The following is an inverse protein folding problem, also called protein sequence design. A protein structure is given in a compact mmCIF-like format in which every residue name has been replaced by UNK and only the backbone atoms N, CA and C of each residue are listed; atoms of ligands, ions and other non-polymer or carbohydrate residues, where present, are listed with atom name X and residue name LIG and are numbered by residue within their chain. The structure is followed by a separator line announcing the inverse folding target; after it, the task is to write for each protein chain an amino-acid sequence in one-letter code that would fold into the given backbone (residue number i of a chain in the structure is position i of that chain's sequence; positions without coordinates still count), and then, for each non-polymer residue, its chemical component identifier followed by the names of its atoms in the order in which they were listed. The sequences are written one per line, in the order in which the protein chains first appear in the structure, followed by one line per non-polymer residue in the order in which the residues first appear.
data_IF_493952385591
#
_entry.id   IF_493952385591
#
_cell.length_a   1.000
_cell.length_b   1.000
_cell.length_c   1.000
_cell.angle_alpha   90.00
_cell.angle_beta   90.00
_cell.angle_gamma   90.00
#
_symmetry.space_group_name_H-M   'P 1'
#
loop_
_entity.id
_entity.type
_entity.pdbx_description
1 polymer ?
#
# COMPACT_ATOMS: atom_id res chain seq x y z
N UNK A 1 -49.84 16.46 -12.85
CA UNK A 1 -49.43 14.97 -11.94
C UNK A 1 -49.16 14.29 -12.72
N UNK A 2 -47.90 14.17 -12.30
CA UNK A 2 -46.85 12.72 -12.65
C UNK A 2 -46.82 11.51 -11.86
N UNK A 3 -47.08 10.82 -12.34
CA UNK A 3 -47.53 9.43 -10.86
C UNK A 3 -46.16 8.81 -11.33
N UNK A 4 -45.07 8.58 -9.91
CA UNK A 4 -43.71 7.64 -10.04
C UNK A 4 -44.28 6.57 -9.41
N UNK A 5 -43.91 5.29 -10.59
CA UNK A 5 -43.47 3.86 -10.05
C UNK A 5 -42.32 4.01 -9.89
N UNK A 6 -42.59 3.29 -8.39
CA UNK A 6 -41.24 3.03 -7.70
C UNK A 6 -41.07 1.17 -7.99
N UNK A 7 -40.04 0.69 -8.53
CA UNK A 7 -39.68 -0.48 -9.00
C UNK A 7 -39.33 -1.19 -7.93
N UNK A 8 -39.35 -2.38 -7.27
CA UNK A 8 -39.35 -3.04 -6.47
C UNK A 8 -38.08 -3.91 -6.13
N UNK A 9 -36.66 -4.30 -5.20
CA UNK A 9 -35.91 -4.79 -5.09
C UNK A 9 -35.76 -6.29 -5.35
N UNK A 10 -36.54 -7.47 -6.65
CA UNK A 10 -36.73 -8.82 -6.94
C UNK A 10 -36.57 -9.23 -8.47
N UNK A 11 -36.18 -8.53 -8.98
CA UNK A 11 -35.94 -9.12 -10.59
C UNK A 11 -34.51 -8.66 -11.60
N UNK A 12 -33.47 -8.69 -10.30
CA UNK A 12 -32.12 -8.90 -11.24
C UNK A 12 -31.39 -10.10 -10.85
N UNK A 13 -32.05 -10.78 -10.00
CA UNK A 13 -30.88 -11.98 -9.74
C UNK A 13 -31.75 -13.38 -10.58
N UNK A 14 -30.87 -13.63 -11.60
CA UNK A 14 -30.69 -15.09 -12.30
C UNK A 14 -29.97 -15.08 -13.75
N UNK A 15 -29.61 -13.77 -14.16
CA UNK A 15 -28.80 -13.87 -15.28
C UNK A 15 -27.40 -13.85 -15.11
N UNK A 16 -26.75 -13.42 -14.00
CA UNK A 16 -25.21 -13.52 -13.55
C UNK A 16 -24.52 -14.04 -13.06
N UNK A 17 -25.00 -15.70 -12.77
CA UNK A 17 -24.32 -16.38 -12.76
C UNK A 17 -23.97 -17.33 -13.81
N UNK A 18 -22.82 -17.69 -13.77
CA UNK A 18 -22.52 -18.70 -14.95
C UNK A 18 -22.08 -18.21 -16.67
N UNK A 19 -21.07 -17.04 -16.43
CA UNK A 19 -20.42 -16.57 -17.76
C UNK A 19 -18.83 -16.87 -17.70
N UNK A 20 -18.37 -17.82 -18.39
CA UNK A 20 -16.99 -17.58 -18.37
C UNK A 20 -16.07 -16.55 -18.57
N UNK A 21 -15.47 -15.90 -17.20
CA UNK A 21 -15.25 -14.80 -17.77
C UNK A 21 -13.42 -15.09 -18.41
N UNK A 22 -13.44 -15.39 -19.82
CA UNK A 22 -12.42 -15.17 -21.00
C UNK A 22 -11.66 -14.08 -20.02
N UNK A 23 -10.80 -13.63 -19.37
CA UNK A 23 -9.35 -12.31 -18.77
C UNK A 23 -9.38 -11.72 -19.86
N UNK A 24 -9.85 -10.96 -20.39
CA UNK A 24 -9.27 -9.77 -22.22
C UNK A 24 -8.18 -10.14 -21.75
N UNK A 25 -7.60 -10.37 -23.06
CA UNK A 25 -6.15 -10.32 -23.22
C UNK A 25 -5.27 -9.20 -22.94
N UNK A 26 -4.73 -8.69 -21.63
CA UNK A 26 -4.51 -7.28 -21.54
C UNK A 26 -3.35 -7.04 -22.65
N UNK A 27 -3.83 -6.28 -23.59
CA UNK A 27 -2.77 -5.55 -24.71
C UNK A 27 -1.65 -4.43 -23.69
N UNK A 28 -0.50 -5.62 -23.63
CA UNK A 28 0.26 -4.59 -22.27
C UNK A 28 1.18 -4.05 -23.10
N UNK A 29 0.65 -2.63 -23.41
CA UNK A 29 1.66 -1.37 -24.37
C UNK A 29 2.94 -1.18 -23.22
N UNK A 30 4.03 -1.81 -23.41
CA UNK A 30 4.79 -1.94 -23.07
C UNK A 30 5.83 -0.50 -22.98
N UNK A 31 5.46 0.37 -22.49
CA UNK A 31 6.59 1.77 -22.32
C UNK A 31 7.22 0.91 -21.25
N UNK A 32 8.24 0.57 -21.83
CA UNK A 32 9.81 0.35 -20.87
C UNK A 32 10.39 1.47 -20.65
N UNK A 33 9.82 2.23 -19.30
CA UNK A 33 10.19 3.01 -18.39
C UNK A 33 11.85 2.57 -17.76
N UNK A 34 13.00 2.44 -17.88
CA UNK A 34 13.38 2.29 -16.97
C UNK A 34 14.12 3.73 -16.25
N UNK A 35 13.63 3.09 -14.72
CA UNK A 35 14.06 4.28 -13.55
C UNK A 35 15.42 4.23 -13.29
N UNK A 36 16.23 4.85 -12.44
CA UNK A 36 17.48 5.35 -11.73
C UNK A 36 17.24 4.95 -10.68
N UNK A 37 18.04 4.29 -9.84
CA UNK A 37 18.48 4.77 -8.38
C UNK A 37 19.39 5.82 -7.66
N UNK A 38 18.49 7.16 -7.38
CA UNK A 38 19.23 7.85 -6.90
C UNK A 38 19.29 8.21 -5.57
N UNK A 39 20.79 8.61 -4.73
CA UNK A 39 20.81 8.66 -3.72
C UNK A 39 20.48 10.33 -3.50
N UNK A 40 19.80 10.51 -2.21
CA UNK A 40 19.91 12.25 -2.11
C UNK A 40 19.66 12.14 -0.92
N UNK A 41 20.86 13.17 -0.07
CA UNK A 41 21.12 14.05 0.87
C UNK A 41 19.91 14.06 1.80
N UNK A 42 20.04 13.89 3.07
CA UNK A 42 18.96 14.52 4.09
C UNK A 42 19.72 14.52 5.47
N UNK A 43 19.04 15.13 6.44
CA UNK A 43 19.16 15.41 8.02
C UNK A 43 18.18 14.50 8.63
N UNK A 44 18.58 13.97 9.73
CA UNK A 44 17.28 13.20 11.27
C UNK A 44 16.81 14.33 11.27
N UNK A 45 15.56 14.01 11.56
CA UNK A 45 14.25 14.87 12.17
C UNK A 45 14.10 14.56 13.19
N UNK A 46 13.85 15.59 14.37
CA UNK A 46 13.60 15.38 15.62
C UNK A 46 12.35 14.50 15.42
N UNK A 47 12.01 12.83 16.58
CA UNK A 47 10.88 12.71 16.93
C UNK A 47 10.08 12.33 16.01
N UNK A 48 10.67 11.07 14.72
CA UNK A 48 10.07 10.17 13.96
C UNK A 48 10.45 8.76 15.06
N UNK A 49 9.92 8.77 16.25
CA UNK A 49 10.03 7.87 16.72
C UNK A 49 8.55 7.53 16.73
N UNK A 50 8.62 6.14 15.76
CA UNK A 50 7.45 5.53 15.78
C UNK A 50 6.74 4.70 17.26
N UNK A 51 5.23 4.85 17.37
CA UNK A 51 4.82 3.74 18.34
C UNK A 51 4.11 2.58 17.55
N UNK A 52 3.66 1.75 18.98
CA UNK A 52 3.38 0.06 18.03
C UNK A 52 1.91 0.74 17.21
N UNK A 53 1.48 1.69 17.13
CA UNK A 53 0.82 1.91 15.81
C UNK A 53 1.31 2.61 15.07
N UNK A 54 2.51 3.16 14.90
CA UNK A 54 3.45 3.29 13.72
C UNK A 54 3.44 4.97 14.49
N UNK A 55 3.87 6.04 13.62
CA UNK A 55 3.88 7.29 14.05
C UNK A 55 2.95 8.13 13.20
N UNK A 56 3.07 9.17 14.07
CA UNK A 56 1.63 9.71 14.00
C UNK A 56 2.34 11.42 14.48
N UNK A 57 1.63 12.42 13.57
CA UNK A 57 1.89 13.72 13.20
C UNK A 57 1.55 14.60 12.54
N UNK A 58 1.28 15.91 12.59
CA UNK A 58 0.62 16.70 11.87
C UNK A 58 0.75 16.55 10.27
N UNK A 59 0.36 16.65 9.32
CA UNK A 59 -0.25 16.78 7.86
C UNK A 59 1.43 17.45 7.44
N UNK A 60 1.40 18.91 8.00
CA UNK A 60 2.02 19.60 7.58
C UNK A 60 3.47 19.33 7.97
N UNK A 61 4.09 18.29 8.37
CA UNK A 61 5.31 17.88 8.96
C UNK A 61 5.71 16.70 7.84
N UNK A 62 4.45 15.72 7.70
CA UNK A 62 5.05 14.77 6.18
C UNK A 62 4.77 15.51 4.81
N UNK A 63 3.98 16.69 4.54
CA UNK A 63 4.47 17.54 3.25
C UNK A 63 6.03 18.08 3.45
N UNK A 64 6.90 18.13 4.36
CA UNK A 64 7.98 19.32 4.24
C UNK A 64 9.03 17.75 3.06
N UNK A 65 9.92 18.71 3.05
CA UNK A 65 10.41 17.73 2.36
C UNK A 65 11.35 17.10 3.16
N UNK A 66 11.32 15.74 2.70
CA UNK A 66 12.51 15.15 3.22
C UNK A 66 12.17 13.99 4.23
N UNK A 67 11.10 14.77 4.91
CA UNK A 67 10.16 13.75 6.25
C UNK A 67 9.51 12.54 5.63
N UNK A 68 8.83 12.48 5.30
CA UNK A 68 7.98 11.26 4.82
C UNK A 68 9.26 10.24 4.29
N UNK A 69 10.48 10.73 3.48
CA UNK A 69 11.25 9.93 2.77
C UNK A 69 12.16 9.75 4.11
N UNK A 70 12.30 9.99 4.90
CA UNK A 70 13.52 9.56 5.93
C UNK A 70 12.98 8.68 6.62
N UNK A 71 11.63 8.45 7.12
CA UNK A 71 10.92 7.57 8.50
C UNK A 71 10.87 6.08 7.17
N UNK A 72 10.79 6.52 5.77
CA UNK A 72 10.54 5.64 4.85
C UNK A 72 11.36 4.61 4.75
N UNK A 73 12.73 5.53 4.12
CA UNK A 73 13.97 4.78 4.04
C UNK A 73 14.61 4.27 5.83
N UNK A 74 14.38 4.62 6.93
CA UNK A 74 14.52 4.71 7.85
C UNK A 74 14.27 2.81 8.26
N UNK A 75 12.79 2.73 7.87
CA UNK A 75 11.82 1.75 7.41
C UNK A 75 12.69 0.45 6.60
N UNK A 76 12.81 0.51 5.69
CA UNK A 76 13.68 0.04 4.82
C UNK A 76 15.11 -0.68 5.45
N UNK A 77 15.72 0.40 6.11
CA UNK A 77 17.37 0.33 6.96
C UNK A 77 17.03 -0.71 8.02
N UNK A 78 15.59 -0.77 8.34
CA UNK A 78 15.61 -1.07 9.81
C UNK A 78 14.88 -2.84 9.60
N UNK A 79 14.45 -3.37 8.30
CA UNK A 79 14.06 -4.92 7.75
C UNK A 79 14.99 -5.31 7.49
N UNK A 80 15.89 -4.89 7.27
CA UNK A 80 17.04 -5.33 6.39
C UNK A 80 17.91 -5.35 5.20
N UNK A 81 18.44 -5.53 3.97
CA UNK A 81 19.14 -5.43 2.83
C UNK A 81 18.07 -7.14 2.38
N UNK A 82 17.68 -8.08 2.71
CA UNK A 82 16.78 -8.98 2.23
C UNK A 82 15.67 -8.18 1.00
N UNK A 83 16.20 -7.74 0.09
CA UNK A 83 15.31 -6.99 -1.28
C UNK A 83 14.76 -7.76 -2.22
N UNK A 84 14.63 -8.74 -1.74
CA UNK A 84 14.10 -10.26 -2.87
C UNK A 84 12.14 -9.93 -2.53
N UNK A 85 11.61 -9.18 -1.57
CA UNK A 85 10.53 -9.62 -1.08
C UNK A 85 9.11 -8.19 -1.18
N UNK A 86 8.22 -8.42 -1.97
CA UNK A 86 6.88 -7.76 -1.74
C UNK A 86 6.61 -6.94 -0.84
N UNK A 87 6.15 -5.87 -1.13
CA UNK A 87 5.10 -4.65 0.05
C UNK A 87 3.90 -4.50 -0.36
N UNK A 88 2.93 -4.25 0.37
CA UNK A 88 1.78 -4.66 0.25
C UNK A 88 1.66 -2.45 0.69
N UNK A 89 0.84 -1.37 0.29
CA UNK A 89 0.57 -0.37 0.54
C UNK A 89 -1.14 0.23 0.80
N UNK A 90 -1.32 0.22 1.96
CA UNK A 90 -3.03 0.63 2.09
C UNK A 90 -2.69 2.20 2.69
N UNK A 91 -3.98 2.92 2.15
CA UNK A 91 -4.50 3.83 2.76
C UNK A 91 -6.11 4.28 3.37
N UNK A 92 -5.67 5.16 4.75
CA UNK A 92 -7.42 5.92 4.89
C UNK A 92 -7.23 7.21 5.21
N UNK A 93 -7.75 7.79 4.41
CA UNK A 93 -7.16 9.36 3.93
C UNK A 93 -5.68 9.38 3.58
N UNK A 94 -5.31 9.90 2.77
CA UNK A 94 -3.90 9.90 1.74
C UNK A 94 -4.28 11.31 0.79
N UNK A 95 -3.00 12.03 0.99
CA UNK A 95 -2.90 12.71 -0.67
C UNK A 95 -1.85 11.79 -1.17
N UNK A 96 -1.84 11.71 -2.65
CA UNK A 96 -1.97 10.60 -3.73
C UNK A 96 -0.23 11.15 -3.42
N UNK A 97 0.51 12.00 -3.57
CA UNK A 97 2.25 12.58 -3.58
C UNK A 97 2.65 11.29 -2.29
N UNK A 98 1.64 11.08 -1.48
CA UNK A 98 2.62 9.87 0.01
C UNK A 98 2.59 8.58 -1.12
N UNK A 99 2.37 7.93 -1.39
CA UNK A 99 1.97 6.85 -2.15
C UNK A 99 2.62 6.93 -3.29
N UNK A 100 2.71 8.15 -4.16
CA UNK A 100 4.17 7.81 -4.90
C UNK A 100 5.76 7.88 -4.89
N UNK A 101 5.66 8.98 -3.48
CA UNK A 101 6.91 8.62 -3.13
C UNK A 101 7.31 7.24 -2.15
N UNK A 102 6.36 6.83 -1.82
CA UNK A 102 6.69 5.13 -1.27
C UNK A 102 7.07 3.93 -2.44
N UNK A 103 6.36 4.14 -3.39
CA UNK A 103 6.12 3.75 -4.99
C UNK A 103 7.50 3.99 -5.29
N UNK A 104 8.02 4.78 -5.18
CA UNK A 104 9.42 5.60 -5.97
C UNK A 104 10.64 4.61 -4.86
N UNK A 105 10.44 4.61 -4.00
CA UNK A 105 11.06 4.22 -2.70
C UNK A 105 11.42 3.16 -2.75
N UNK A 106 10.46 2.21 -2.73
CA UNK A 106 10.29 0.93 -2.44
C UNK A 106 11.32 0.30 -3.67
N UNK A 107 10.63 1.03 -5.19
CA UNK A 107 11.62 0.63 -5.99
C UNK A 107 12.96 0.74 -6.43
N UNK A 108 13.29 1.60 -5.26
CA UNK A 108 14.85 2.26 -5.80
C UNK A 108 15.71 0.82 -4.34
N UNK A 109 14.86 0.64 -3.19
CA UNK A 109 15.39 -0.17 -2.20
C UNK A 109 15.18 -1.68 -2.58
N UNK A 110 15.00 -1.74 -3.89
CA UNK A 110 15.20 -2.96 -4.34
C UNK A 110 13.88 -3.67 -4.31
N UNK A 111 12.55 -3.32 -3.61
CA UNK A 111 11.23 -3.91 -3.63
C UNK A 111 10.87 -4.50 -5.21
N UNK A 112 10.44 -5.94 -5.59
CA UNK A 112 10.29 -6.24 -6.74
C UNK A 112 8.94 -6.00 -7.04
N UNK A 113 8.31 -6.09 -6.07
CA UNK A 113 6.49 -5.54 -6.36
C UNK A 113 6.05 -5.22 -5.33
N UNK A 114 4.78 -3.91 -5.57
CA UNK A 114 3.97 -3.59 -4.31
C UNK A 114 2.73 -3.76 -5.18
N UNK A 115 1.59 -4.06 -3.89
CA UNK A 115 0.18 -3.87 -4.17
C UNK A 115 -0.38 -2.99 -3.15
N UNK A 116 -1.26 -2.07 -4.50
CA UNK A 116 -1.96 -0.65 -3.83
C UNK A 116 -3.51 -1.65 -3.67
N UNK A 117 -4.41 -0.99 -3.10
CA UNK A 117 -5.54 -1.14 -3.04
C UNK A 117 -6.40 -0.15 -4.18
N UNK A 118 -6.76 -0.36 -5.35
CA UNK A 118 -7.34 1.00 -5.98
C UNK A 118 -7.93 1.65 -5.18
N UNK A 119 -7.85 3.22 -5.55
CA UNK A 119 -8.19 4.22 -5.41
C UNK A 119 -7.65 4.85 -3.81
N UNK A 120 -6.69 3.97 -3.51
CA UNK A 120 -6.26 3.96 -2.02
C UNK A 120 -6.84 3.44 -0.87
N UNK A 121 -8.14 2.64 -1.15
CA UNK A 121 -8.75 2.26 -0.51
C UNK A 121 -8.73 0.99 0.18
N UNK A 122 -7.93 0.47 1.39
CA UNK A 122 -7.72 -0.69 1.84
C UNK A 122 -8.55 -0.80 3.33
N UNK A 123 -8.52 -1.54 3.82
CA UNK A 123 -9.38 -1.62 5.44
C UNK A 123 -7.40 -2.02 6.45
N UNK A 124 -7.46 -1.52 7.66
CA UNK A 124 -6.48 -2.24 7.80
C UNK A 124 -6.51 -3.88 8.33
N UNK A 125 -7.37 -4.03 8.67
CA UNK A 125 -7.72 -5.76 8.79
C UNK A 125 -8.03 -6.22 7.08
N UNK A 126 -8.16 -5.22 6.25
CA UNK A 126 -7.93 -6.19 4.57
C UNK A 126 -6.41 -6.03 4.13
N UNK A 127 -5.56 -5.15 4.62
CA UNK A 127 -3.89 -5.35 4.31
C UNK A 127 -3.81 -6.47 5.46
N UNK A 128 -3.77 -6.70 6.53
CA UNK A 128 -3.46 -7.83 7.30
C UNK A 128 -4.13 -9.27 6.58
N UNK A 129 -5.05 -9.50 6.10
CA UNK A 129 -6.00 -10.35 5.03
C UNK A 129 -4.51 -10.51 4.02
N UNK A 130 -4.82 -9.80 3.03
CA UNK A 130 -3.45 -9.66 2.21
C UNK A 130 -2.44 -9.69 2.65
N UNK A 131 -1.90 -9.81 3.67
CA UNK A 131 -0.38 -10.03 4.00
C UNK A 131 -0.51 -11.21 4.21
N UNK A 132 -1.18 -12.12 4.82
CA UNK A 132 -1.18 -13.39 4.99
C UNK A 132 -1.69 -14.38 3.71
N UNK A 133 -2.35 -13.72 3.21
CA UNK A 133 -2.64 -14.85 1.64
C UNK A 133 -1.65 -14.62 0.77
N UNK A 134 -1.54 -15.77 -0.24
CA UNK A 134 -0.64 -16.15 -1.14
C UNK A 134 -1.25 -15.75 -2.68
N UNK A 135 -0.96 -14.63 -2.99
CA UNK A 135 -1.81 -14.75 -4.48
C UNK A 135 -1.60 -16.25 -5.71
N UNK A 136 -2.95 -16.02 -6.39
CA UNK A 136 -2.72 -16.57 -7.46
C UNK A 136 -1.14 -17.74 -8.00
N UNK A 137 -0.40 -16.33 -8.26
CA UNK A 137 0.75 -16.82 -8.71
C UNK A 137 1.69 -17.46 -7.87
N UNK A 138 1.64 -17.37 -6.14
CA UNK A 138 2.78 -17.57 -5.53
C UNK A 138 3.16 -16.76 -4.44
N UNK A 139 2.81 -15.63 -5.50
CA UNK A 139 3.55 -14.34 -4.53
C UNK A 139 2.86 -14.03 -3.58
N UNK A 140 3.44 -13.95 -2.54
CA UNK A 140 3.23 -13.27 -0.80
C UNK A 140 4.41 -12.02 -0.73
N UNK A 141 3.28 -11.22 -0.10
CA UNK A 141 3.96 -9.83 0.92
C UNK A 141 4.55 -10.43 1.86
N UNK A 142 5.57 -9.37 2.08
CA UNK A 142 6.92 -9.59 3.58
C UNK A 142 6.27 -8.41 4.57
N UNK A 143 5.28 -7.57 4.13
CA UNK A 143 5.22 -6.53 5.30
C UNK A 143 4.98 -5.56 4.19
N UNK A 144 4.02 -4.53 4.78
CA UNK A 144 2.85 -3.21 4.29
C UNK A 144 2.86 -2.11 5.27
N UNK A 145 3.25 -1.16 4.41
CA UNK A 145 3.03 0.43 4.88
C UNK A 145 1.01 0.77 4.65
N UNK A 146 1.07 1.21 5.76
CA UNK A 146 -0.10 1.91 6.06
C UNK A 146 -0.34 2.85 6.46
N UNK A 147 -1.02 4.02 5.97
CA UNK A 147 -0.99 5.62 5.45
C UNK A 147 -2.31 5.91 6.27
N UNK A 148 -2.58 6.17 7.52
CA UNK A 148 -3.95 6.25 8.59
C UNK A 148 -3.82 7.15 9.55
N UNK A 149 -4.58 8.25 9.82
CA UNK A 149 -4.71 8.90 10.79
C UNK A 149 -5.26 7.57 11.86
N UNK A 150 -5.73 6.60 11.61
CA UNK A 150 -6.78 6.03 12.06
C UNK A 150 -7.90 6.16 13.04
N UNK A 151 -8.54 7.19 14.51
CA UNK A 151 -9.68 7.77 14.56
C UNK A 151 -9.08 9.07 14.74
N UNK A 152 -8.01 9.56 14.80
CA UNK A 152 -7.34 11.24 14.89
C UNK A 152 -8.28 11.74 13.57
N UNK A 153 -8.28 12.89 13.71
CA UNK A 153 -9.08 13.45 12.55
C UNK A 153 -8.21 13.89 11.95
N UNK A 154 -8.71 13.56 10.09
CA UNK A 154 -7.76 13.71 8.84
C UNK A 154 -8.11 15.33 8.16
N UNK A 155 -7.15 15.59 7.59
CA UNK A 155 -7.00 16.61 6.93
C UNK A 155 -5.83 17.27 6.46
N UNK A 156 -6.18 18.61 5.93
CA UNK A 156 -4.57 19.29 5.36
C UNK A 156 -4.63 19.82 6.20
N UNK A 157 -4.76 20.06 7.71
CA UNK A 157 -4.28 20.33 9.09
C UNK A 157 -4.46 19.79 10.61
N UNK A 158 -4.86 18.44 9.97
CA UNK A 158 -5.20 17.67 11.00
C UNK A 158 -3.88 16.39 11.02
N UNK A 159 -4.10 15.02 11.70
CA UNK A 159 -3.34 14.02 11.93
C UNK A 159 -2.39 13.36 10.65
N UNK A 160 -1.73 12.69 10.56
CA UNK A 160 -0.97 12.08 9.11
C UNK A 160 -0.45 10.77 10.51
N UNK A 161 -0.95 9.51 9.61
CA UNK A 161 -0.34 8.41 10.35
C UNK A 161 0.35 7.55 9.41
N UNK A 162 1.88 6.86 9.60
CA UNK A 162 2.03 5.94 9.00
C UNK A 162 2.40 4.65 9.87
N UNK A 163 2.20 3.80 9.40
CA UNK A 163 2.75 2.33 10.17
C UNK A 163 3.16 1.60 9.27
N UNK A 164 3.95 0.50 9.49
CA UNK A 164 4.59 -0.89 9.19
C UNK A 164 3.74 -2.25 9.36
N UNK A 165 3.49 -3.36 9.10
CA UNK A 165 3.15 -4.56 9.31
C UNK A 165 4.36 -5.48 9.05
N UNK A 166 4.14 -6.84 9.75
CA UNK A 166 5.29 -7.58 9.49
C UNK A 166 4.41 -8.86 8.57
N UNK A 167 5.36 -9.75 7.43
CA UNK A 167 4.65 -10.82 6.93
C UNK A 167 3.38 -11.40 8.01
N UNK A 168 3.59 -11.41 9.10
CA UNK A 168 2.19 -11.84 10.18
C UNK A 168 1.39 -11.54 10.07
N UNK A 169 1.15 -10.39 8.82
CA UNK A 169 -0.23 -9.70 9.01
C UNK A 169 -0.11 -8.66 10.29
N UNK A 170 0.55 -8.70 11.26
CA UNK A 170 0.22 -7.79 12.35
C UNK A 170 1.90 -6.69 12.48
N UNK A 171 0.89 -5.55 13.39
CA UNK A 171 1.86 -4.59 13.48
C UNK A 171 3.62 -4.71 13.63
N UNK A 172 4.51 -3.81 13.49
CA UNK A 172 6.40 -4.00 13.72
C UNK A 172 6.17 -3.96 15.10
N UNK A 173 6.96 -5.48 15.58
CA UNK A 173 7.16 -5.82 17.30
C UNK A 173 8.17 -4.34 17.47
N UNK A 174 7.96 -4.03 19.06
CA UNK A 174 9.01 -3.09 19.33
C UNK A 174 10.26 -3.22 18.95
N UNK A 175 11.17 -4.40 18.95
CA UNK A 175 12.37 -4.35 18.65
C UNK A 175 12.71 -3.96 16.83
N UNK A 176 11.63 -3.92 15.84
CA UNK A 176 11.99 -3.21 14.67
C UNK A 176 11.15 -2.18 15.07
N UNK A 177 10.75 -1.25 15.64
CA UNK A 177 9.99 -0.01 15.66
C UNK A 177 11.18 0.93 16.34
N UNK A 178 11.77 0.24 17.07
CA UNK A 178 13.29 0.58 18.02
C UNK A 178 14.13 0.99 16.85
N UNK A 179 14.50 0.17 15.95
CA UNK A 179 15.09 -0.08 14.64
C UNK A 179 15.08 1.38 13.91
N UNK A 180 13.86 1.05 13.70
CA UNK A 180 13.45 1.95 12.42
C UNK A 180 13.62 3.47 13.77
N UNK A 181 13.34 4.06 14.75
CA UNK A 181 14.03 5.24 15.75
C UNK A 181 15.30 5.84 15.32
N UNK A 182 16.34 4.11 15.67
CA UNK A 182 18.09 4.36 15.78
C UNK A 182 18.17 4.59 14.24
N UNK A 183 17.43 4.72 13.10
CA UNK A 183 17.96 4.78 11.49
C UNK A 183 17.37 6.12 11.47
N UNK A 184 16.29 6.59 12.13
CA UNK A 184 15.80 8.04 11.61
C UNK A 184 16.69 9.12 12.04
N UNK A 185 17.78 8.79 13.44
CA UNK A 185 18.56 9.82 14.28
C UNK A 185 19.79 9.69 13.58
N UNK A 186 20.11 8.96 12.92
CA UNK A 186 21.24 8.64 11.93
C UNK A 186 21.16 9.08 10.53
N UNK A 187 20.10 8.67 10.03
CA UNK A 187 19.78 8.97 8.42
C UNK A 187 20.53 9.97 7.98
N UNK A 188 21.59 9.70 6.47
CA UNK A 188 22.27 10.73 6.49
C UNK A 188 21.86 11.41 4.60
N UNK A 189 21.20 10.08 4.14
CA UNK A 189 20.85 9.63 2.56
C UNK A 189 19.09 9.41 2.68
N UNK A 190 18.58 8.96 1.55
CA UNK A 190 17.43 8.11 0.52
C UNK A 190 18.14 7.70 -0.36
N UNK A 191 16.91 6.73 -0.77
CA UNK A 191 17.26 5.62 -2.34
C UNK A 191 15.57 6.28 -2.89
N UNK A 192 15.70 6.67 -4.09
CA UNK A 192 14.62 7.07 -4.57
C UNK A 192 14.47 6.83 -5.75
N UNK A 193 13.64 5.99 -7.13
CA UNK A 193 13.60 5.86 -8.16
C UNK A 193 13.25 7.28 -9.21
N UNK A 194 14.42 7.69 -9.47
CA UNK A 194 14.46 8.53 -10.64
C UNK A 194 13.93 8.27 -11.81
N UNK A 195 12.90 8.62 -12.46
CA UNK A 195 12.60 8.73 -13.88
C UNK A 195 11.34 7.49 -13.78
N UNK A 196 10.86 7.14 -12.26
CA UNK A 196 9.76 5.92 -12.42
C UNK A 196 8.71 7.11 -12.12
N UNK A 197 7.51 6.87 -13.18
CA UNK A 197 6.31 7.78 -13.83
C UNK A 197 5.47 7.30 -12.42
N UNK A 198 4.54 8.54 -12.41
CA UNK A 198 3.45 8.72 -10.99
C UNK A 198 2.51 7.39 -11.49
N UNK A 199 1.48 6.44 -10.59
CA UNK A 199 1.12 5.67 -11.10
C UNK A 199 -0.46 5.87 -10.69
N UNK A 200 -1.04 5.55 -12.17
CA UNK A 200 -2.74 5.66 -12.23
C UNK A 200 -3.09 4.24 -11.34
N UNK A 201 -3.55 4.99 -9.76
CA UNK A 201 -4.06 3.92 -8.96
C UNK A 201 -5.42 3.69 -8.89
N UNK A 202 -6.60 4.49 -9.80
CA UNK A 202 -7.92 4.27 -10.62
C UNK A 202 -7.97 3.22 -10.73
N UNK A 203 -7.52 2.91 -12.16
CA UNK A 203 -7.53 1.20 -12.95
C UNK A 203 -6.88 0.09 -12.55
N UNK A 204 -7.73 -0.58 -12.04
CA UNK A 204 -6.90 -2.06 -11.96
C UNK A 204 -5.94 -2.64 -12.73
N UNK A 205 -4.85 -3.61 -12.17
CA UNK A 205 -4.00 -3.91 -13.27
C UNK A 205 -2.75 -4.03 -12.62
N UNK A 206 -1.51 -4.85 -13.46
CA UNK A 206 -0.53 -5.03 -13.37
C UNK A 206 0.65 -4.16 -14.16
N UNK A 207 1.25 -2.72 -13.57
CA UNK A 207 2.64 -2.37 -14.32
C UNK A 207 3.46 -2.14 -13.78
N UNK A 208 4.07 -3.22 -15.28
CA UNK A 208 5.56 -3.38 -14.95
C UNK A 208 6.73 -2.24 -15.40
N UNK A 209 7.50 -2.04 -14.65
CA UNK A 209 9.02 -1.24 -15.33
C UNK A 209 10.12 -1.96 -14.43
N UNK A 210 10.72 -1.65 -15.49
CA UNK A 210 12.35 -2.42 -15.26
C UNK A 210 13.46 -1.01 -14.43
N UNK A 211 14.21 -1.56 -13.70
CA UNK A 211 15.31 -0.65 -12.78
C UNK A 211 16.39 -1.62 -12.70
N UNK A 212 17.36 -0.99 -11.96
CA UNK A 212 18.77 -1.53 -11.69
C UNK A 212 18.56 -3.41 -11.38
N UNK A 213 18.06 -3.25 -10.56
CA UNK A 213 17.74 -4.29 -10.05
C UNK A 213 17.00 -5.09 -10.59
N UNK A 214 15.92 -5.19 -11.93
CA UNK A 214 15.27 -5.59 -12.55
C UNK A 214 14.39 -5.53 -12.63
N UNK A 215 13.29 -6.37 -12.66
CA UNK A 215 11.19 -6.08 -13.09
C UNK A 215 10.80 -5.88 -11.62
N UNK A 216 10.28 -4.53 -11.72
CA UNK A 216 9.71 -4.14 -10.94
C UNK A 216 8.15 -3.69 -10.77
N UNK A 217 7.14 -4.61 -10.49
CA UNK A 217 5.32 -4.26 -10.16
C UNK A 217 4.69 -3.19 -9.38
N UNK A 218 3.78 -2.86 -10.55
CA UNK A 218 2.90 -2.24 -9.45
C UNK A 218 1.31 -2.50 -9.76
N UNK A 219 0.81 -3.75 -8.41
CA UNK A 219 -0.37 -4.64 -8.95
C UNK A 219 -0.90 -3.21 -8.19
N UNK A 220 -2.39 -3.10 -9.03
CA UNK A 220 -3.17 -2.52 -8.88
C UNK A 220 -4.60 -3.37 -8.63
N UNK A 221 -5.06 -3.75 -7.50
CA UNK A 221 -6.29 -4.67 -7.12
C UNK A 221 -7.46 -4.22 -6.34
N UNK A 222 -8.49 -4.77 -6.36
CA UNK A 222 -9.88 -4.39 -5.74
C UNK A 222 -9.44 -4.28 -4.04
N UNK A 223 -9.61 -4.04 -3.39
CA UNK A 223 -9.45 -3.68 -2.09
C UNK A 223 -10.62 -4.45 -1.37
N UNK A 224 -11.38 -4.88 -1.68
CA UNK A 224 -12.60 -5.23 -0.96
C UNK A 224 -12.73 -7.09 -1.57
N UNK A 225 -11.43 -7.51 -2.98
CA UNK A 225 -12.22 -9.12 -3.16
C UNK A 225 -11.57 -10.01 -2.35
N UNK A 226 -10.21 -9.64 -1.45
CA UNK A 226 -9.86 -10.61 -0.46
C UNK A 226 -9.99 -10.28 0.79
N UNK A 227 -10.51 -9.43 1.01
CA UNK A 227 -11.04 -9.54 2.84
C UNK A 227 -12.20 -9.64 2.51
N UNK A 228 -13.27 -9.70 1.81
CA UNK A 228 -14.67 -10.68 1.25
C UNK A 228 -14.37 -12.59 1.33
N UNK A 229 -13.03 -12.43 0.55
CA UNK A 229 -13.14 -13.97 1.23
C UNK A 229 -12.42 -14.14 2.21
N UNK A 230 -11.88 -13.56 3.31
CA UNK A 230 -10.94 -13.96 4.61
C UNK A 230 -12.54 -13.72 5.54
N UNK A 231 -13.30 -12.95 5.22
CA UNK A 231 -14.88 -12.61 6.20
C UNK A 231 -15.89 -13.84 5.70
N UNK A 232 -15.84 -14.29 4.73
CA UNK A 232 -16.62 -15.57 4.37
C UNK A 232 -16.17 -16.68 5.32
N UNK A 233 -14.39 -16.86 5.33
CA UNK A 233 -14.07 -18.12 5.62
C UNK A 233 -14.37 -17.83 7.02
N UNK A 234 -14.43 -16.81 8.02
CA UNK A 234 -14.65 -16.32 9.27
C UNK A 234 -15.92 -16.39 9.79
N UNK A 235 -16.94 -16.31 8.80
CA UNK A 235 -18.66 -15.91 9.64
C UNK A 235 -19.08 -17.11 8.59
N UNK A 236 -18.41 -18.40 8.25
CA UNK A 236 -18.71 -19.64 7.68
C UNK A 236 -19.47 -20.40 9.27
N UNK A 237 -20.42 -20.52 9.06
CA UNK A 237 -21.07 -20.90 10.16
C UNK A 237 -22.01 -19.77 11.23
N UNK A 238 -21.86 -18.18 11.04
CA UNK A 238 -22.73 -17.31 11.60
C UNK A 238 -23.83 -16.95 10.68
N UNK A 239 -25.31 -17.40 10.66
CA UNK A 239 -26.00 -16.60 9.82
C UNK A 239 -26.24 -15.04 9.68
N UNK A 240 -25.48 -14.79 8.71
CA UNK A 240 -25.36 -13.23 8.81
C UNK A 240 -26.00 -13.59 7.09
N UNK A 241 -27.45 -12.93 6.99
CA UNK A 241 -27.67 -12.18 5.78
C UNK A 241 -27.31 -10.78 5.16
N UNK A 242 -25.84 -10.78 4.74
CA UNK A 242 -25.70 -9.83 3.70
C UNK A 242 -26.55 -9.09 2.85
#
# INVERSE_FOLDING_TARGET
MLGVKIATWSEVSHSLLVAPHTLPTLIQIKKMVMFKVTRVETTPFEGQKPGTSGLRKKVKLFIQPHYLQNFVQATFNALGADRDKGDITKTEFLFHVFIEIITKMAAANGVRRIWIGQNELLSTPAVSAVVLESRADGSKATGAFILTASHNPGGPHEDFGIKYNMENGGPAPEGITNKIYENTTTIKEYLIAEGLPDVDISTTGVLSFEGPEGKFDVDIFYSTSDYLKLMKTLVEGILIQI
#
